data_IF_997225875422
#
_entry.id   IF_997225875422
#
_cell.length_a   1.000
_cell.length_b   1.000
_cell.length_c   1.000
_cell.angle_alpha   90.00
_cell.angle_beta   90.00
_cell.angle_gamma   90.00
#
_symmetry.space_group_name_H-M   'P 1'
#
loop_
_entity.id
_entity.type
_entity.pdbx_description
1 polymer ?
#
# COMPACT_ATOMS: atom_id res chain seq x y z
N UNK A 1 -26.41 -7.95 7.59
CA UNK A 1 -25.38 -8.52 8.66
C UNK A 1 -24.69 -9.17 7.14
N UNK A 2 -25.43 -9.72 6.11
CA UNK A 2 -24.87 -9.87 4.90
C UNK A 2 -23.65 -8.51 4.06
N UNK A 3 -24.31 -7.99 3.88
CA UNK A 3 -23.23 -6.63 3.56
C UNK A 3 -21.89 -6.59 4.39
N UNK A 4 -22.06 -6.53 5.81
CA UNK A 4 -20.60 -6.42 6.72
C UNK A 4 -19.82 -7.88 6.51
N UNK A 5 -20.49 -9.39 6.57
CA UNK A 5 -19.87 -10.29 6.63
C UNK A 5 -19.53 -10.53 4.79
N UNK A 6 -19.79 -10.23 4.02
CA UNK A 6 -19.89 -10.39 2.93
C UNK A 6 -18.14 -9.15 2.51
N UNK A 7 -18.34 -8.22 2.92
CA UNK A 7 -16.93 -7.28 3.12
C UNK A 7 -15.87 -8.21 3.82
N UNK A 8 -16.02 -8.39 4.95
CA UNK A 8 -15.14 -9.06 5.38
C UNK A 8 -14.33 -10.33 5.08
N UNK A 9 -15.24 -11.09 4.13
CA UNK A 9 -14.84 -12.07 3.65
C UNK A 9 -14.02 -11.43 1.77
N UNK A 10 -14.80 -10.35 1.40
CA UNK A 10 -13.80 -10.09 0.32
C UNK A 10 -12.47 -9.09 0.71
N UNK A 11 -12.32 -8.16 1.74
CA UNK A 11 -11.38 -8.12 1.94
C UNK A 11 -10.25 -8.94 2.52
N UNK A 12 -10.86 -10.15 3.53
CA UNK A 12 -9.40 -11.44 3.61
C UNK A 12 -9.43 -11.85 2.19
N UNK A 13 -10.27 -11.96 1.70
CA UNK A 13 -9.81 -12.33 -0.15
C UNK A 13 -8.52 -11.69 -0.57
N UNK A 14 -8.44 -10.84 -0.82
CA UNK A 14 -7.97 -9.52 -1.88
C UNK A 14 -6.93 -8.61 -0.98
N UNK A 15 -6.70 -8.74 0.32
CA UNK A 15 -5.59 -8.09 0.88
C UNK A 15 -4.44 -8.19 0.69
N UNK A 16 -4.18 -9.54 0.07
CA UNK A 16 -2.75 -9.69 -0.22
C UNK A 16 -2.40 -9.41 -1.82
N UNK A 17 -3.26 -8.85 -2.35
CA UNK A 17 -3.13 -8.89 -4.34
C UNK A 17 -3.65 -7.51 -4.43
N UNK A 18 -3.88 -6.63 -3.78
CA UNK A 18 -4.13 -5.16 -4.00
C UNK A 18 -3.30 -4.40 -3.99
N UNK A 19 -2.20 -4.90 -2.67
CA UNK A 19 -1.70 -3.77 -2.34
C UNK A 19 -2.03 -2.76 -0.93
N UNK A 20 -1.20 -2.56 -0.12
CA UNK A 20 -1.34 -1.26 0.76
C UNK A 20 -0.74 -0.50 1.07
N UNK A 21 -1.68 0.20 1.60
CA UNK A 21 -0.86 2.22 1.78
C UNK A 21 0.58 2.30 2.17
N UNK A 22 0.67 1.63 3.38
CA UNK A 22 2.11 1.05 3.95
C UNK A 22 3.06 0.44 3.53
N UNK A 23 1.92 0.05 2.46
CA UNK A 23 3.47 -1.13 2.05
C UNK A 23 3.16 -2.58 2.66
N UNK A 24 3.80 -3.58 2.01
CA UNK A 24 3.66 -4.47 2.61
C UNK A 24 5.01 -4.96 3.57
N UNK A 25 4.90 -5.32 4.56
CA UNK A 25 6.29 -5.17 5.60
C UNK A 25 6.85 -6.56 5.22
N UNK A 26 8.22 -7.01 4.78
CA UNK A 26 8.64 -8.21 4.95
C UNK A 26 9.80 -8.38 6.04
N UNK A 27 10.68 -7.30 6.16
CA UNK A 27 11.78 -7.43 7.15
C UNK A 27 10.94 -6.15 8.40
N UNK A 28 10.80 -6.60 9.50
CA UNK A 28 10.29 -5.73 10.53
C UNK A 28 10.03 -6.22 11.68
N UNK A 29 9.93 -5.19 12.77
CA UNK A 29 9.65 -5.41 14.31
C UNK A 29 7.88 -5.17 14.85
N UNK A 30 7.23 -4.95 13.97
CA UNK A 30 5.51 -4.98 13.56
C UNK A 30 5.01 -6.28 13.74
N UNK A 31 4.45 -6.68 14.58
CA UNK A 31 3.94 -8.12 14.24
C UNK A 31 4.50 -9.18 14.67
N UNK A 32 6.15 -9.04 15.29
CA UNK A 32 6.83 -10.03 15.40
C UNK A 32 7.25 -10.76 14.30
N UNK A 33 7.52 -10.26 12.45
CA UNK A 33 8.08 -10.62 11.70
C UNK A 33 9.73 -10.62 11.56
N UNK A 34 10.43 -10.33 12.50
CA UNK A 34 11.83 -10.44 12.73
C UNK A 34 12.19 -11.88 13.05
N UNK A 35 11.43 -12.57 13.84
CA UNK A 35 11.55 -13.59 14.38
C UNK A 35 11.44 -14.65 13.47
N UNK A 36 10.57 -14.49 12.20
CA UNK A 36 10.21 -15.51 10.89
C UNK A 36 10.98 -15.77 9.87
N UNK A 37 12.01 -14.49 9.45
CA UNK A 37 12.96 -14.40 8.54
C UNK A 37 13.96 -14.90 9.32
N UNK A 38 14.75 -15.55 8.82
CA UNK A 38 15.82 -16.28 9.62
C UNK A 38 17.15 -15.93 8.12
N UNK A 39 18.31 -15.02 8.67
CA UNK A 39 19.28 -14.64 7.58
C UNK A 39 20.74 -15.81 8.03
N UNK A 40 21.64 -16.02 6.95
CA UNK A 40 22.56 -16.91 6.86
C UNK A 40 23.84 -15.73 6.34
N UNK A 41 25.16 -16.33 6.92
CA UNK A 41 25.84 -15.25 5.65
C UNK A 41 26.71 -16.45 4.41
N UNK A 42 26.63 -15.34 3.88
CA UNK A 42 27.29 -15.99 2.55
C UNK A 42 28.25 -15.18 1.62
N UNK A 43 29.23 -15.43 2.45
CA UNK A 43 30.80 -14.49 2.07
C UNK A 43 31.55 -15.68 1.17
N UNK A 44 33.06 -14.52 0.60
CA UNK A 44 33.98 -15.05 -0.47
C UNK A 44 34.62 -16.66 0.25
N UNK A 45 34.50 -16.64 0.82
CA UNK A 45 34.96 -18.28 1.96
C UNK A 45 34.90 -19.07 0.82
N UNK A 46 33.45 -19.20 -0.20
CA UNK A 46 33.34 -20.29 -0.91
C UNK A 46 34.07 -20.23 -2.40
N UNK A 47 35.22 -19.21 -2.58
CA UNK A 47 35.51 -18.76 -3.23
C UNK A 47 37.12 -18.93 -2.84
N UNK A 48 37.38 -19.29 -1.66
CA UNK A 48 38.53 -19.58 -0.66
C UNK A 48 39.10 -17.95 -0.16
N UNK A 49 38.40 -16.95 -0.42
CA UNK A 49 38.42 -15.67 0.53
C UNK A 49 38.43 -15.41 1.85
N UNK A 50 38.74 -15.12 3.01
CA UNK A 50 38.79 -15.04 4.33
C UNK A 50 37.58 -13.69 4.64
N UNK A 51 36.73 -13.49 4.22
CA UNK A 51 35.51 -12.04 4.82
C UNK A 51 34.84 -12.96 5.11
N UNK A 52 34.11 -12.15 6.54
CA UNK A 52 32.96 -12.67 7.11
C UNK A 52 31.83 -11.96 7.64
N UNK A 53 31.29 -12.79 7.30
CA UNK A 53 29.65 -11.55 7.86
C UNK A 53 29.30 -12.09 8.40
N UNK A 54 27.38 -11.72 9.52
CA UNK A 54 27.07 -12.04 9.89
C UNK A 54 25.62 -11.10 10.39
N UNK A 55 24.66 -11.43 10.87
CA UNK A 55 23.04 -10.99 10.82
C UNK A 55 22.86 -11.15 12.63
N UNK A 56 22.75 -9.99 12.64
CA UNK A 56 22.08 -9.84 14.67
C UNK A 56 21.03 -9.40 14.84
N UNK A 57 19.83 -9.60 15.31
CA UNK A 57 19.02 -8.70 15.74
C UNK A 57 19.60 -7.58 17.45
N UNK A 58 19.48 -6.84 16.90
CA UNK A 58 19.91 -5.78 18.84
C UNK A 58 18.27 -5.79 18.77
N UNK A 59 18.44 -5.64 20.27
CA UNK A 59 17.01 -5.61 21.28
C UNK A 59 16.69 -3.51 21.03
N UNK A 60 18.29 -2.92 21.36
CA UNK A 60 17.87 -1.25 20.72
C UNK A 60 18.93 -0.46 19.81
N UNK A 61 18.75 0.34 19.24
CA UNK A 61 19.51 0.95 18.31
C UNK A 61 18.82 0.98 16.94
N UNK A 62 17.42 1.12 16.91
CA UNK A 62 16.60 1.67 15.73
C UNK A 62 16.58 3.37 15.82
N UNK A 63 15.80 4.04 15.04
CA UNK A 63 15.55 5.26 15.04
C UNK A 63 14.38 6.00 16.53
N UNK A 64 13.84 5.07 16.87
CA UNK A 64 13.23 5.02 17.71
C UNK A 64 12.89 4.47 19.00
N UNK A 65 14.62 3.99 19.21
CA UNK A 65 15.37 3.33 20.54
C UNK A 65 14.84 1.89 20.48
N UNK A 66 14.37 1.20 19.93
CA UNK A 66 13.67 -0.18 19.76
C UNK A 66 14.71 -1.69 19.40
N UNK A 67 14.34 -2.19 18.66
CA UNK A 67 15.13 -3.18 18.25
C UNK A 67 15.34 -2.88 16.34
N UNK A 68 16.72 -3.66 16.01
CA UNK A 68 17.11 -3.27 15.12
C UNK A 68 17.57 -4.66 14.29
N UNK A 69 17.68 -5.12 12.78
CA UNK A 69 18.77 -5.89 12.14
C UNK A 69 19.87 -5.30 12.24
N UNK A 70 20.86 -5.82 12.17
CA UNK A 70 22.58 -5.09 11.88
C UNK A 70 22.92 -6.45 10.84
N UNK A 71 23.48 -6.36 9.32
CA UNK A 71 24.41 -6.68 8.65
C UNK A 71 25.63 -6.48 9.04
N UNK A 72 26.61 -7.23 9.91
CA UNK A 72 27.76 -6.60 9.97
C UNK A 72 29.30 -7.86 9.59
N UNK A 73 30.19 -7.25 9.62
CA UNK A 73 31.54 -8.24 9.11
C UNK A 73 32.95 -7.43 9.01
N UNK A 74 33.77 -8.03 8.43
CA UNK A 74 35.23 -7.85 8.10
C UNK A 74 35.09 -8.38 6.65
N UNK A 75 35.58 -6.90 5.71
CA UNK A 75 35.94 -7.61 4.38
C UNK A 75 37.00 -7.62 4.03
N UNK A 76 37.84 -8.82 2.89
CA UNK A 76 39.08 -8.50 2.75
C UNK A 76 39.59 -9.01 1.11
N UNK A 77 40.31 -8.59 0.50
CA UNK A 77 40.50 -8.69 -0.75
C UNK A 77 41.41 -10.09 -0.84
N UNK A 78 41.78 -10.34 0.21
CA UNK A 78 42.99 -11.55 0.36
C UNK A 78 42.17 -12.25 0.04
N UNK A 79 42.96 -13.62 -1.21
CA UNK A 79 42.42 -14.86 -2.12
C UNK A 79 41.48 -14.85 -2.78
N UNK A 80 41.81 -13.61 -3.93
CA UNK A 80 40.96 -13.04 -4.39
C UNK A 80 39.38 -13.23 -4.02
N UNK A 81 39.15 -12.75 -2.76
CA UNK A 81 37.88 -12.32 -1.93
C UNK A 81 37.70 -10.62 -2.35
N UNK A 82 36.63 -10.59 -1.53
CA UNK A 82 36.36 -8.95 -1.61
C UNK A 82 34.45 -8.69 -1.38
N UNK A 83 33.74 -9.85 -0.90
CA UNK A 83 32.30 -9.31 -0.61
C UNK A 83 32.35 -10.09 0.73
N UNK A 84 31.19 -9.86 1.59
CA UNK A 84 30.08 -10.51 2.23
C UNK A 84 28.73 -10.20 2.27
N UNK A 85 28.29 -11.03 2.38
CA UNK A 85 26.63 -11.05 2.00
C UNK A 85 25.72 -11.65 3.31
N UNK A 86 24.60 -11.28 3.57
CA UNK A 86 23.62 -11.98 3.90
C UNK A 86 22.24 -12.40 3.11
N UNK A 87 21.64 -13.63 3.09
CA UNK A 87 20.98 -13.90 2.63
C UNK A 87 19.58 -14.71 3.99
N UNK A 88 18.51 -14.25 3.43
CA UNK A 88 17.39 -15.02 4.22
C UNK A 88 17.40 -16.61 3.54
N UNK A 89 17.05 -17.48 4.32
CA UNK A 89 16.76 -19.04 3.78
C UNK A 89 15.24 -19.15 2.66
N UNK A 90 15.41 -19.29 2.06
CA UNK A 90 14.22 -18.94 0.92
C UNK A 90 12.96 -19.16 2.08
N UNK A 91 11.87 -18.20 1.46
CA UNK A 91 10.45 -18.34 2.26
C UNK A 91 9.73 -19.74 1.59
N UNK A 92 9.10 -19.92 2.82
CA UNK A 92 8.37 -21.48 2.43
C UNK A 92 7.30 -21.52 1.58
N UNK A 93 6.84 -20.57 1.11
CA UNK A 93 5.87 -19.57 0.49
C UNK A 93 6.47 -18.81 -0.62
N UNK A 94 6.51 -18.77 -1.73
CA UNK A 94 7.22 -17.23 -2.52
C UNK A 94 6.00 -16.12 -1.79
N UNK A 95 6.54 -14.89 -2.26
CA UNK A 95 5.87 -13.82 -1.77
C UNK A 95 5.85 -13.29 -3.20
N UNK A 96 4.49 -13.09 -3.05
CA UNK A 96 3.10 -12.20 -4.12
C UNK A 96 3.88 -10.63 -3.72
N UNK A 97 4.19 -9.88 -4.36
CA UNK A 97 4.73 -8.19 -4.44
C UNK A 97 3.84 -8.14 -5.80
N UNK A 98 3.28 -8.44 -6.90
CA UNK A 98 2.72 -8.04 -8.15
C UNK A 98 2.20 -6.54 -8.00
N UNK A 99 1.19 -6.30 -6.52
CA UNK A 99 0.82 -5.35 -6.63
C UNK A 99 1.44 -4.08 -6.20
N UNK A 100 2.81 -4.26 -5.93
CA UNK A 100 3.80 -3.39 -5.73
C UNK A 100 4.76 -2.69 -6.69
N UNK A 101 5.48 -1.56 -6.39
CA UNK A 101 6.19 -1.23 -7.64
C UNK A 101 7.79 -1.00 -7.25
N UNK A 102 7.93 -1.69 -5.74
CA UNK A 102 9.35 -2.15 -5.42
C UNK A 102 9.71 -2.01 -4.01
N UNK A 103 10.75 -2.30 -3.69
CA UNK A 103 11.58 -2.81 -2.57
C UNK A 103 11.76 -1.27 -1.52
N UNK A 104 11.60 -0.81 -0.42
CA UNK A 104 12.12 0.12 0.11
C UNK A 104 12.75 -0.54 1.70
N UNK A 105 14.19 -0.19 2.14
CA UNK A 105 14.86 -0.32 3.16
C UNK A 105 14.79 1.22 3.78
N UNK A 106 14.86 0.86 5.10
CA UNK A 106 14.94 1.74 5.86
C UNK A 106 16.22 1.32 6.88
N UNK A 107 17.47 2.15 6.24
CA UNK A 107 18.80 1.96 6.64
C UNK A 107 19.11 3.04 7.56
N UNK A 108 20.37 2.98 8.80
CA UNK A 108 21.56 3.31 9.23
C UNK A 108 22.33 3.93 8.70
N UNK A 109 23.04 4.79 7.40
CA UNK A 109 24.01 4.34 6.65
C UNK A 109 25.04 4.22 6.87
N UNK A 110 26.06 3.99 6.44
CA UNK A 110 27.64 4.00 6.83
C UNK A 110 28.78 4.78 5.90
N UNK A 111 27.89 5.13 4.75
CA UNK A 111 28.27 5.98 3.25
C UNK A 111 28.83 4.75 2.68
N UNK A 112 28.84 3.87 2.51
CA UNK A 112 29.12 2.94 1.23
C UNK A 112 28.15 2.48 0.55
N UNK A 113 28.56 1.43 -0.46
CA UNK A 113 27.34 1.16 -1.40
C UNK A 113 27.17 -0.72 -1.76
N UNK A 114 25.91 -0.68 -1.45
CA UNK A 114 25.67 -2.19 -0.96
C UNK A 114 24.44 -2.16 -2.44
N UNK A 115 24.28 -3.97 -2.21
CA UNK A 115 23.72 -4.24 -3.20
C UNK A 115 22.04 -5.43 -2.40
N UNK A 116 20.99 -5.40 -3.57
CA UNK A 116 19.56 -5.36 -2.57
C UNK A 116 19.76 -6.40 -3.79
N UNK A 117 19.83 -8.15 -3.52
CA UNK A 117 19.75 -9.34 -4.53
C UNK A 117 18.53 -9.64 -4.06
N UNK A 118 17.48 -9.76 -5.03
CA UNK A 118 15.61 -10.58 -4.89
C UNK A 118 16.22 -12.17 -5.87
N UNK A 119 15.40 -12.67 -5.37
CA UNK A 119 15.56 -14.25 -6.19
C UNK A 119 14.30 -14.30 -6.24
N UNK A 120 14.18 -15.14 -8.00
CA UNK A 120 12.70 -15.42 -7.89
C UNK A 120 13.06 -17.67 -8.11
N UNK A 121 13.39 -17.84 -7.92
CA UNK A 121 14.12 -19.65 -7.81
C UNK A 121 14.16 -20.00 -6.51
N UNK A 122 13.79 -21.06 -5.89
CA UNK A 122 14.36 -21.75 -5.33
C UNK A 122 15.77 -22.40 -5.22
N UNK A 123 16.53 -22.82 -6.51
CA UNK A 123 17.95 -23.10 -7.11
C UNK A 123 18.92 -22.03 -6.15
N UNK A 124 20.01 -22.40 -5.55
CA UNK A 124 20.49 -22.36 -4.74
C UNK A 124 21.47 -20.93 -5.28
N UNK A 125 21.91 -21.60 -6.46
CA UNK A 125 22.64 -20.77 -7.49
C UNK A 125 22.87 -20.32 -8.91
N UNK A 126 21.79 -19.76 -8.86
CA UNK A 126 21.05 -18.37 -9.85
C UNK A 126 21.00 -17.34 -10.20
N UNK A 127 20.57 -16.21 -11.32
CA UNK A 127 20.39 -15.30 -11.41
C UNK A 127 19.84 -14.73 -9.99
N UNK A 128 20.41 -13.82 -9.47
CA UNK A 128 19.74 -12.59 -8.35
C UNK A 128 19.15 -11.57 -9.19
N UNK A 129 18.24 -10.95 -9.29
CA UNK A 129 17.94 -9.61 -9.69
C UNK A 129 18.23 -8.47 -8.59
N UNK A 130 19.04 -7.47 -8.71
CA UNK A 130 20.37 -6.55 -8.24
C UNK A 130 19.87 -5.39 -8.49
N UNK A 131 20.27 -4.88 -7.39
CA UNK A 131 19.72 -3.07 -7.68
C UNK A 131 21.28 -2.80 -6.08
N UNK A 132 22.17 -1.71 -6.86
CA UNK A 132 23.55 -1.44 -5.91
C UNK A 132 22.14 -0.09 -5.69
N UNK A 133 22.88 0.46 -4.20
CA UNK A 133 22.35 1.88 -3.57
C UNK A 133 23.17 2.11 -2.64
N UNK A 134 23.57 3.54 -2.45
CA UNK A 134 24.29 4.31 -1.78
C UNK A 134 23.68 4.61 -0.34
N UNK A 135 24.68 4.47 0.50
CA UNK A 135 23.97 4.83 1.94
C UNK A 135 24.83 6.32 2.38
N UNK A 136 24.18 6.96 2.99
CA UNK A 136 24.39 8.44 3.90
C UNK A 136 25.08 8.08 5.41
N UNK A 137 26.43 8.37 5.60
CA UNK A 137 27.41 8.02 6.68
C UNK A 137 26.04 9.13 7.80
N UNK A 138 25.58 8.24 9.47
CA UNK A 138 25.41 9.23 10.42
C UNK A 138 23.93 9.36 10.34
N UNK A 139 23.10 8.68 9.80
CA UNK A 139 21.61 8.80 9.91
C UNK A 139 20.68 7.74 9.63
N UNK A 140 19.83 7.45 9.72
CA UNK A 140 18.11 7.05 9.45
C UNK A 140 17.78 7.43 7.57
N UNK A 141 18.19 6.67 6.51
CA UNK A 141 17.24 7.11 5.65
C UNK A 141 16.38 6.08 5.18
N UNK A 142 15.57 6.13 4.08
CA UNK A 142 14.99 5.25 2.72
C UNK A 142 15.30 5.35 2.07
N UNK A 143 15.82 4.04 1.34
CA UNK A 143 16.42 3.38 0.12
C UNK A 143 15.17 3.03 -0.49
N UNK A 144 14.46 3.39 -1.37
CA UNK A 144 13.80 2.81 -2.48
C UNK A 144 14.45 2.51 -3.76
N UNK A 145 14.21 1.22 -4.24
CA UNK A 145 14.80 0.07 -5.06
C UNK A 145 13.34 -0.25 -5.47
N UNK A 146 13.19 0.49 -6.91
CA UNK A 146 12.11 0.11 -8.03
C UNK A 146 12.26 -1.37 -8.24
N UNK A 147 11.11 -2.10 -9.00
CA UNK A 147 11.32 -3.64 -9.48
C UNK A 147 12.17 -2.89 -10.50
N UNK A 148 11.23 -2.10 -11.23
CA UNK A 148 12.12 -1.52 -13.00
C UNK A 148 13.66 -1.55 -12.80
N UNK A 149 13.99 -0.97 -11.61
CA UNK A 149 15.52 -0.74 -11.19
C UNK A 149 16.20 -2.06 -11.54
N UNK A 150 15.83 -3.54 -11.51
CA UNK A 150 16.51 -4.23 -10.90
C UNK A 150 17.13 -5.20 -12.06
N UNK A 151 18.41 -5.43 -11.95
CA UNK A 151 19.05 -5.71 -13.34
C UNK A 151 19.29 -7.75 -13.44
N UNK A 152 18.66 -8.58 -13.91
CA UNK A 152 19.57 -9.96 -13.84
C UNK A 152 21.01 -10.11 -13.80
N UNK A 153 21.64 -10.32 -12.58
CA UNK A 153 22.55 -10.80 -12.61
C UNK A 153 23.35 -12.00 -11.80
N UNK A 154 24.30 -13.08 -12.37
CA UNK A 154 24.96 -13.97 -12.42
C UNK A 154 27.08 -13.96 -11.52
N UNK A 155 26.41 -14.33 -10.42
CA UNK A 155 28.41 -13.79 -9.92
C UNK A 155 28.88 -12.26 -10.46
N UNK A 156 28.18 -11.85 -10.19
CA UNK A 156 28.93 -10.54 -11.07
C UNK A 156 28.63 -10.19 -12.29
N UNK A 157 28.27 -10.71 -13.13
CA UNK A 157 27.85 -10.37 -14.65
C UNK A 157 26.73 -10.28 -15.18
N UNK A 158 26.12 -9.06 -15.91
CA UNK A 158 24.89 -9.26 -16.26
C UNK A 158 24.45 -10.05 -17.15
N UNK A 159 23.36 -10.16 -17.12
CA UNK A 159 22.84 -12.02 -18.47
C UNK A 159 21.33 -10.93 -18.37
N UNK A 160 21.87 -11.03 -20.18
CA UNK A 160 21.47 -10.07 -21.28
C UNK A 160 19.69 -10.86 -21.71
N UNK A 161 20.18 -12.03 -21.64
CA UNK A 161 18.94 -13.23 -21.69
C UNK A 161 18.29 -13.59 -20.48
N UNK A 162 18.52 -13.09 -19.54
CA UNK A 162 17.65 -13.59 -18.96
C UNK A 162 16.15 -13.33 -18.89
N UNK A 163 15.08 -13.66 -18.09
CA UNK A 163 13.84 -13.37 -17.93
C UNK A 163 13.51 -11.98 -17.48
N UNK A 164 12.51 -11.48 -17.41
CA UNK A 164 12.25 -10.46 -16.77
C UNK A 164 11.93 -11.02 -15.14
N UNK A 165 12.06 -9.82 -14.58
CA UNK A 165 11.62 -9.99 -12.82
C UNK A 165 10.15 -10.23 -13.04
N UNK A 166 10.18 -11.58 -11.70
CA UNK A 166 8.98 -11.59 -11.70
C UNK A 166 8.74 -11.61 -9.80
N UNK A 167 7.83 -9.70 -10.17
CA UNK A 167 7.30 -9.70 -8.67
C UNK A 167 6.42 -10.73 -7.74
N UNK A 168 5.57 -11.56 -8.98
CA UNK A 168 4.56 -12.73 -8.14
C UNK A 168 5.54 -13.39 -7.26
N UNK A 169 7.02 -14.35 -7.02
CA UNK A 169 7.42 -15.31 -7.05
C UNK A 169 8.24 -15.28 -6.27
N UNK A 170 8.68 -13.97 -5.49
CA UNK A 170 10.04 -14.23 -4.58
C UNK A 170 10.29 -14.64 -3.60
N UNK A 171 11.71 -15.93 -3.96
CA UNK A 171 12.26 -16.62 -3.01
C UNK A 171 12.72 -16.15 -1.51
N UNK A 172 13.53 -15.15 -2.02
CA UNK A 172 14.70 -14.84 -0.81
C UNK A 172 15.07 -13.68 -0.96
N UNK A 173 15.53 -12.99 -0.22
CA UNK A 173 16.49 -11.62 -0.06
C UNK A 173 17.56 -11.76 0.52
N UNK A 174 18.49 -11.04 -0.59
CA UNK A 174 19.85 -10.88 -0.20
C UNK A 174 20.52 -8.93 0.26
N UNK A 175 21.25 -9.29 1.07
CA UNK A 175 22.25 -7.87 0.97
C UNK A 175 23.54 -8.26 1.13
N UNK A 176 24.27 -7.35 0.13
CA UNK A 176 26.13 -7.48 -0.35
C UNK A 176 26.75 -6.57 0.00
N UNK A 177 27.72 -6.68 0.57
CA UNK A 177 29.14 -5.61 0.08
C UNK A 177 29.67 -6.32 -0.59
N UNK A 178 30.51 -5.47 -1.70
CA UNK A 178 31.74 -6.03 -2.77
C UNK A 178 32.42 -4.78 -3.03
N UNK A 179 33.37 -5.49 -3.56
CA UNK A 179 34.47 -4.74 -4.30
C UNK A 179 34.27 -4.30 -5.61
N UNK A 180 33.36 -5.56 -5.98
CA UNK A 180 33.28 -5.57 -7.75
C UNK A 180 31.50 -4.90 -7.71
N UNK A 181 31.16 -3.71 -8.79
CA UNK A 181 29.70 -3.33 -8.91
C UNK A 181 29.17 -4.41 -9.84
N UNK A 182 28.67 -4.18 -11.12
CA UNK A 182 28.72 -4.94 -12.44
C UNK A 182 29.93 -5.18 -13.34
N UNK A 183 29.63 -6.38 -14.06
CA UNK A 183 30.62 -6.29 -15.05
C UNK A 183 32.26 -6.01 -15.03
N UNK A 184 32.46 -6.48 -13.78
CA UNK A 184 33.90 -6.06 -13.13
C UNK A 184 34.71 -4.68 -12.75
N UNK A 185 33.23 -3.60 -13.11
CA UNK A 185 33.36 -2.31 -12.78
C UNK A 185 33.99 -2.58 -11.05
N UNK A 186 34.65 -1.32 -10.75
CA UNK A 186 34.84 -1.14 -8.87
C UNK A 186 33.80 -0.89 -8.41
N UNK A 187 33.24 -1.00 -7.09
CA UNK A 187 32.80 -0.36 -6.01
C UNK A 187 33.32 1.53 -5.27
N UNK A 188 32.74 2.38 -6.08
CA UNK A 188 33.65 3.45 -5.85
C UNK A 188 33.86 3.77 -4.27
N UNK A 189 33.09 3.26 -3.34
CA UNK A 189 32.80 3.45 -1.73
C UNK A 189 33.51 2.48 -0.95
N UNK A 190 34.16 1.34 -1.70
CA UNK A 190 35.02 0.22 -1.42
C UNK A 190 35.65 0.04 -0.61
N UNK A 191 35.65 -0.48 0.92
CA UNK A 191 37.16 -0.06 1.83
C UNK A 191 37.35 -1.67 2.48
N UNK A 192 38.50 -2.06 2.64
CA UNK A 192 38.33 -3.60 3.50
C UNK A 192 38.30 -2.83 4.90
N UNK A 193 38.13 -3.74 5.96
CA UNK A 193 37.83 -3.94 7.06
C UNK A 193 36.65 -4.37 7.75
N UNK A 194 36.26 -3.97 8.78
CA UNK A 194 35.23 -3.70 9.27
C UNK A 194 34.06 -3.01 9.04
N UNK A 195 32.81 -3.18 8.82
CA UNK A 195 31.61 -2.92 8.58
C UNK A 195 30.38 -3.09 9.27
N UNK A 196 29.24 -2.14 9.46
CA UNK A 196 27.88 -2.33 9.80
C UNK A 196 27.17 -1.62 9.17
N UNK A 197 25.73 -1.94 8.58
CA UNK A 197 24.75 -1.54 8.41
C UNK A 197 23.60 -1.90 8.86
N UNK A 198 23.01 -1.16 10.54
CA UNK A 198 21.97 -1.39 10.48
C UNK A 198 20.92 -1.30 9.67
N UNK A 199 19.75 -2.13 9.93
CA UNK A 199 18.41 -1.70 8.82
C UNK A 199 16.98 -2.10 10.34
N UNK A 200 16.05 -0.93 9.72
CA UNK A 200 15.03 -1.57 10.76
C UNK A 200 13.48 -2.10 9.98
N UNK A 201 13.47 -1.85 8.67
CA UNK A 201 12.57 -2.60 8.22
C UNK A 201 13.31 -2.67 6.54
N UNK A 202 12.37 -3.56 5.92
CA UNK A 202 12.26 -4.17 4.56
C UNK A 202 10.85 -3.92 3.99
N UNK A 203 10.75 -3.10 3.54
CA UNK A 203 8.74 -3.40 2.85
C UNK A 203 8.79 -2.88 1.64
N UNK A 204 7.80 -3.67 0.61
CA UNK A 204 7.47 -3.30 -0.27
C UNK A 204 6.48 -1.85 -0.38
N UNK A 205 6.49 -1.02 -1.33
CA UNK A 205 5.81 -0.03 -1.58
C UNK A 205 4.96 0.23 -3.17
N UNK A 206 3.70 0.82 -2.81
CA UNK A 206 3.21 1.69 -4.03
C UNK A 206 3.98 3.07 -4.74
N UNK A 207 4.34 3.67 -5.98
CA UNK A 207 4.54 4.76 -5.80
C UNK A 207 3.51 5.82 -5.29
N UNK A 208 4.21 7.03 -5.39
CA UNK A 208 3.16 8.25 -5.44
C UNK A 208 2.89 8.83 -6.56
N UNK A 209 2.20 9.59 -7.07
CA UNK A 209 0.85 9.39 -5.98
C UNK A 209 -0.33 8.22 -5.76
N UNK A 210 -0.37 7.75 -4.72
CA UNK A 210 -1.10 6.30 -4.95
C UNK A 210 -3.01 6.76 -5.23
N UNK A 211 -3.46 6.01 -6.22
CA UNK A 211 -4.86 5.89 -6.28
C UNK A 211 -5.66 4.57 -5.70
N UNK A 212 -6.77 4.50 -5.58
CA UNK A 212 -7.26 3.89 -4.98
C UNK A 212 -7.28 2.64 -5.98
N UNK A 213 -7.40 1.51 -4.89
CA UNK A 213 -7.19 -0.34 -5.10
C UNK A 213 -8.80 -0.83 -4.77
N UNK A 214 -9.36 -0.27 -4.11
CA UNK A 214 -10.98 -0.41 -3.58
C UNK A 214 -11.76 0.77 -3.67
N UNK A 215 -12.87 0.99 -4.70
CA UNK A 215 -14.01 1.54 -5.02
C UNK A 215 -14.85 1.05 -4.38
N UNK A 216 -15.80 1.57 -2.96
CA UNK A 216 -17.19 1.26 -2.31
C UNK A 216 -18.51 1.76 -2.68
N UNK A 217 -19.19 1.43 -3.35
CA UNK A 217 -20.73 2.07 -3.39
C UNK A 217 -21.47 1.43 -2.35
N UNK A 218 -21.39 2.31 -0.98
CA UNK A 218 -22.22 2.33 0.27
C UNK A 218 -23.28 3.16 -0.18
N UNK A 219 -23.93 3.88 0.48
CA UNK A 219 -25.32 4.83 0.52
C UNK A 219 -25.16 5.71 1.60
N UNK A 220 -25.75 7.00 0.84
CA UNK A 220 -26.06 7.85 1.84
C UNK A 220 -27.29 7.68 3.01
N UNK A 221 -26.69 8.11 4.15
CA UNK A 221 -28.17 7.85 5.79
C UNK A 221 -27.25 7.03 6.46
N UNK A 222 -26.29 6.48 6.21
CA UNK A 222 -25.60 5.31 6.91
C UNK A 222 -25.42 5.60 8.14
N UNK A 223 -24.94 7.03 8.85
CA UNK A 223 -24.53 7.30 10.18
C UNK A 223 -25.62 7.80 10.67
N UNK A 224 -27.13 8.39 9.83
CA UNK A 224 -28.10 9.04 9.95
C UNK A 224 -29.15 8.05 11.34
N UNK A 225 -29.62 6.67 11.03
CA UNK A 225 -30.14 5.98 11.62
C UNK A 225 -29.86 6.47 13.51
N UNK A 226 -28.84 6.54 13.89
CA UNK A 226 -28.14 6.85 15.34
C UNK A 226 -27.37 7.99 15.73
N UNK A 227 -27.68 8.91 14.42
CA UNK A 227 -27.45 10.71 14.71
C UNK A 227 -28.40 11.41 15.70
N UNK A 228 -27.32 11.70 16.98
CA UNK A 228 -28.53 12.50 18.38
C UNK A 228 -28.70 13.91 17.09
N UNK A 229 -30.00 14.49 17.48
CA UNK A 229 -30.69 15.48 17.42
C UNK A 229 -31.25 15.30 15.90
N UNK A 230 -31.51 13.86 14.91
CA UNK A 230 -31.85 14.26 13.94
C UNK A 230 -33.53 13.60 14.35
N UNK A 231 -34.65 14.78 13.63
CA UNK A 231 -35.43 14.72 13.20
C UNK A 231 -35.98 13.08 12.25
N UNK A 232 -35.92 12.09 12.36
CA UNK A 232 -35.99 10.92 12.03
C UNK A 232 -37.39 11.12 11.11
N UNK A 233 -38.45 11.67 11.59
CA UNK A 233 -39.95 11.48 10.83
C UNK A 233 -39.65 12.40 9.03
N UNK A 234 -38.37 12.93 8.73
CA UNK A 234 -37.87 13.97 7.85
C UNK A 234 -37.20 13.24 6.99
N UNK A 235 -36.92 12.41 7.74
CA UNK A 235 -35.82 11.17 6.95
C UNK A 235 -36.11 10.48 5.85
N UNK A 236 -35.54 10.06 4.70
CA UNK A 236 -36.08 8.57 3.82
C UNK A 236 -36.34 7.70 4.78
N UNK A 237 -36.90 6.99 3.76
CA UNK A 237 -37.72 5.42 4.65
C UNK A 237 -36.75 4.36 4.73
N UNK A 238 -35.60 4.72 4.17
CA UNK A 238 -34.09 3.49 4.47
C UNK A 238 -33.64 4.09 5.88
N UNK A 239 -33.60 5.20 6.43
CA UNK A 239 -33.20 5.69 7.46
C UNK A 239 -34.16 5.31 8.82
N UNK A 240 -35.49 5.93 8.47
CA UNK A 240 -36.72 5.81 9.31
C UNK A 240 -36.89 4.75 9.80
N UNK A 241 -36.94 3.48 8.56
CA UNK A 241 -37.12 2.05 9.08
C UNK A 241 -35.63 1.68 8.81
N UNK A 242 -34.52 1.77 9.38
CA UNK A 242 -33.65 1.38 8.85
C UNK A 242 -33.41 -0.05 9.94
N UNK A 243 -34.35 -0.35 10.87
CA UNK A 243 -34.25 -1.70 11.76
C UNK A 243 -35.21 -2.77 11.42
N UNK A 244 -36.91 -2.07 10.73
CA UNK A 244 -37.46 -2.83 9.90
C UNK A 244 -36.35 -3.53 9.24
N UNK A 245 -36.08 -2.74 8.25
CA UNK A 245 -35.05 -3.41 7.18
C UNK A 245 -33.96 -4.18 7.10
N UNK A 246 -33.96 -4.46 8.23
CA UNK A 246 -32.75 -5.94 8.99
C UNK A 246 -31.39 -5.15 9.10
N UNK A 247 -31.32 -3.22 9.57
CA UNK A 247 -30.26 -2.78 10.13
C UNK A 247 -29.04 -2.64 8.62
N UNK A 248 -29.86 -2.82 7.41
CA UNK A 248 -29.13 -2.38 6.47
C UNK A 248 -27.80 -1.44 6.19
N UNK A 249 -28.69 -0.34 6.70
CA UNK A 249 -27.47 1.04 6.49
C UNK A 249 -26.35 0.85 7.72
N UNK A 250 -27.03 0.22 8.98
CA UNK A 250 -25.90 0.13 9.72
C UNK A 250 -24.86 -1.22 9.68
N UNK A 251 -25.39 -2.38 8.72
CA UNK A 251 -24.27 -2.89 8.32
C UNK A 251 -23.63 -2.51 7.15
N UNK A 252 -23.77 -1.36 6.08
CA UNK A 252 -23.09 -0.83 5.41
C UNK A 252 -22.29 0.31 6.16
N UNK A 253 -22.51 0.33 7.06
CA UNK A 253 -21.62 1.60 7.64
C UNK A 253 -20.39 0.88 8.92
N UNK A 254 -20.76 -0.55 8.90
CA UNK A 254 -19.63 -1.19 9.44
C UNK A 254 -18.59 -2.22 8.32
N UNK A 255 -19.66 -2.23 7.26
CA UNK A 255 -18.79 -2.46 5.95
C UNK A 255 -17.39 -1.62 5.54
N UNK A 256 -18.14 -0.22 6.00
CA UNK A 256 -17.10 0.85 5.51
C UNK A 256 -16.13 1.21 6.08
N UNK A 257 -16.46 0.39 7.64
CA UNK A 257 -15.50 0.67 8.86
C UNK A 257 -14.36 -0.39 8.69
N UNK A 258 -14.29 -1.35 8.22
CA UNK A 258 -13.68 -2.29 6.99
C UNK A 258 -12.72 -2.31 6.26
N UNK A 259 -13.43 -1.57 5.50
CA UNK A 259 -12.05 -1.22 4.36
C UNK A 259 -11.18 -0.20 4.70
N UNK A 260 -11.73 1.08 5.67
CA UNK A 260 -11.17 2.03 6.41
C UNK A 260 -9.83 0.95 7.45
N UNK A 261 -10.07 0.38 7.95
CA UNK A 261 -9.53 -0.42 8.72
C UNK A 261 -8.45 -1.30 8.01
N UNK A 262 -8.88 -1.77 6.90
CA UNK A 262 -7.66 -2.53 6.04
C UNK A 262 -6.37 -2.46 5.70
N UNK A 263 -6.43 -1.30 5.15
CA UNK A 263 -5.30 -0.40 5.23
C UNK A 263 -5.18 -0.49 3.71
N UNK A 264 -6.43 -0.62 2.48
CA UNK A 264 -6.17 -1.10 1.25
C UNK A 264 -6.50 1.03 1.11
N UNK A 265 -5.65 1.16 -0.20
CA UNK A 265 -6.33 2.58 -0.60
C UNK A 265 -7.70 2.32 -1.30
N UNK A 266 -8.35 3.39 -0.70
CA UNK A 266 -10.38 2.92 -1.16
C UNK A 266 -10.52 4.64 -1.49
N UNK A 267 -11.74 4.26 -1.90
CA UNK A 267 -12.55 5.53 -1.91
C UNK A 267 -13.79 4.76 -1.68
N UNK A 268 -14.91 5.56 -0.92
CA UNK A 268 -16.13 4.79 -0.46
C UNK A 268 -17.26 6.35 -1.16
N UNK A 269 -18.25 6.08 -2.08
CA UNK A 269 -19.19 7.00 -2.72
C UNK A 269 -20.72 6.45 -2.49
N UNK A 270 -20.82 7.10 -1.37
CA UNK A 270 -22.63 6.98 -1.15
C UNK A 270 -23.72 7.81 -1.51
N UNK A 271 -24.40 7.13 -2.78
CA UNK A 271 -25.03 8.01 -3.52
C UNK A 271 -26.64 8.19 -2.81
N UNK A 272 -27.35 9.03 -2.98
CA UNK A 272 -28.56 9.56 -2.59
C UNK A 272 -29.55 8.45 -3.65
N UNK A 273 -30.95 8.67 -3.59
CA UNK A 273 -31.53 7.46 -3.83
C UNK A 273 -31.12 7.74 -5.19
N UNK A 274 -30.99 6.45 -5.80
CA UNK A 274 -30.57 5.43 -7.42
C UNK A 274 -31.83 5.72 -8.15
N UNK A 275 -31.27 6.19 -9.34
CA UNK A 275 -32.58 6.20 -10.51
C UNK A 275 -32.18 5.43 -12.10
N UNK A 276 -33.34 5.12 -12.70
CA UNK A 276 -32.83 5.37 -14.33
C UNK A 276 -32.48 5.87 -15.18
N UNK A 277 -32.58 6.95 -14.68
CA UNK A 277 -32.23 8.53 -15.38
C UNK A 277 -31.10 8.55 -15.79
N UNK A 278 -30.46 9.16 -16.76
CA UNK A 278 -29.66 9.41 -17.82
C UNK A 278 -28.72 9.86 -16.88
N UNK A 279 -26.99 9.64 -17.16
CA UNK A 279 -26.17 10.50 -16.21
C UNK A 279 -26.29 11.95 -17.39
N UNK A 280 -25.60 13.18 -16.76
CA UNK A 280 -25.63 14.43 -17.55
C UNK A 280 -25.75 15.16 -16.30
N UNK A 281 -27.07 15.23 -15.15
CA UNK A 281 -27.32 16.29 -14.59
C UNK A 281 -26.40 17.01 -13.37
N UNK A 282 -25.80 17.86 -13.23
CA UNK A 282 -25.28 18.59 -12.50
C UNK A 282 -24.75 18.13 -11.32
N UNK A 283 -24.03 17.87 -10.41
CA UNK A 283 -23.82 16.70 -9.31
C UNK A 283 -23.57 17.98 -8.14
N UNK A 284 -24.32 17.33 -6.90
CA UNK A 284 -23.58 18.30 -5.35
C UNK A 284 -22.59 17.40 -4.81
N UNK A 285 -21.58 16.84 -4.49
CA UNK A 285 -20.71 16.13 -3.35
C UNK A 285 -20.50 16.98 -2.15
N UNK A 286 -20.77 15.88 -1.40
CA UNK A 286 -20.94 16.49 0.28
C UNK A 286 -20.08 15.20 0.94
N UNK A 287 -20.10 15.61 2.35
CA UNK A 287 -19.07 14.93 3.04
C UNK A 287 -19.88 14.73 4.24
N UNK A 288 -19.63 13.98 5.73
CA UNK A 288 -20.73 13.97 6.70
C UNK A 288 -21.87 13.45 6.84
N UNK A 289 -22.51 12.95 5.88
CA UNK A 289 -23.95 12.23 5.84
C UNK A 289 -24.77 13.63 6.00
N UNK A 290 -24.87 14.17 4.98
CA UNK A 290 -25.89 15.68 5.24
C UNK A 290 -26.78 15.76 3.80
N UNK A 291 -26.37 15.60 2.94
CA UNK A 291 -27.90 15.93 1.74
C UNK A 291 -28.23 14.70 1.51
N UNK A 292 -29.69 15.11 0.94
CA UNK A 292 -30.77 13.91 0.48
C UNK A 292 -31.19 14.27 -1.49
N UNK A 293 -31.35 13.80 -2.02
CA UNK A 293 -31.83 13.66 -3.00
C UNK A 293 -31.65 12.38 -4.15
N UNK A 294 -31.21 12.30 -5.04
CA UNK A 294 -31.49 11.51 -6.12
C UNK A 294 -30.46 11.18 -6.91
N UNK A 295 -30.26 10.42 -7.48
CA UNK A 295 -28.80 10.29 -8.63
C UNK A 295 -28.78 9.23 -9.55
N UNK A 296 -28.67 9.42 -10.81
CA UNK A 296 -28.74 8.21 -11.76
C UNK A 296 -27.61 6.95 -11.37
N UNK A 297 -27.78 5.83 -11.61
CA UNK A 297 -26.78 5.22 -11.67
C UNK A 297 -25.47 4.81 -12.64
N UNK A 298 -26.08 5.02 -13.94
CA UNK A 298 -25.35 5.33 -14.40
C UNK A 298 -23.95 6.50 -14.02
N UNK A 299 -24.36 7.62 -13.52
CA UNK A 299 -23.49 8.73 -13.02
C UNK A 299 -22.71 8.23 -12.15
N UNK A 300 -23.10 7.29 -11.25
CA UNK A 300 -22.17 6.61 -10.11
C UNK A 300 -21.46 5.95 -10.48
N UNK A 301 -21.92 5.15 -11.45
CA UNK A 301 -20.56 4.19 -12.06
C UNK A 301 -19.17 4.86 -12.59
N UNK A 302 -19.34 6.26 -13.30
CA UNK A 302 -18.67 6.82 -13.59
C UNK A 302 -17.84 7.86 -12.83
N UNK A 303 -18.57 8.36 -11.50
CA UNK A 303 -18.07 8.56 -10.44
C UNK A 303 -16.83 7.61 -10.59
N UNK A 304 -17.11 6.17 -10.10
CA UNK A 304 -16.63 5.20 -9.20
C UNK A 304 -15.60 4.62 -10.02
N UNK A 305 -14.82 4.89 -11.78
CA UNK A 305 -14.18 4.82 -13.00
C UNK A 305 -13.54 5.89 -12.52
N UNK A 306 -13.46 6.97 -12.50
CA UNK A 306 -13.19 7.87 -12.36
C UNK A 306 -11.88 8.09 -11.04
N UNK A 307 -12.90 7.91 -10.05
CA UNK A 307 -11.92 8.07 -8.75
C UNK A 307 -10.94 6.62 -8.67
N UNK A 308 -11.02 5.53 -9.42
CA UNK A 308 -9.59 4.45 -9.75
C UNK A 308 -8.64 5.07 -10.23
N UNK A 309 -8.65 5.93 -10.85
CA UNK A 309 -7.24 6.78 -11.60
C UNK A 309 -7.42 8.32 -10.70
N UNK A 310 -7.86 8.76 -9.98
CA UNK A 310 -7.64 9.94 -9.25
C UNK A 310 -6.97 9.75 -7.86
N UNK A 311 -5.72 10.33 -7.89
CA UNK A 311 -5.36 9.94 -6.23
C UNK A 311 -6.31 11.44 -5.51
N UNK A 312 -6.52 12.42 -5.75
CA UNK A 312 -7.62 13.19 -4.61
C UNK A 312 -8.82 12.38 -4.55
N UNK A 313 -8.84 11.01 -4.96
CA UNK A 313 -10.03 10.29 -4.34
C UNK A 313 -9.68 9.15 -3.14
N UNK A 314 -8.44 9.26 -3.07
CA UNK A 314 -8.25 8.49 -2.05
C UNK A 314 -8.27 8.65 -0.69
N UNK A 315 -8.47 7.31 0.31
CA UNK A 315 -8.91 8.02 1.65
C UNK A 315 -10.37 8.66 1.15
N UNK A 316 -10.40 9.27 0.48
CA UNK A 316 -12.23 9.92 0.62
C UNK A 316 -13.64 9.06 0.88
N UNK A 317 -14.31 9.37 1.83
CA UNK A 317 -15.68 9.38 1.61
C UNK A 317 -16.88 10.68 1.40
N UNK A 318 -17.35 10.26 0.66
CA UNK A 318 -18.06 11.29 0.30
C UNK A 318 -19.49 10.89 -0.43
N UNK A 319 -20.69 11.69 0.42
CA UNK A 319 -22.04 11.37 -0.36
C UNK A 319 -22.40 12.48 -1.49
N UNK A 320 -23.31 11.99 -2.60
CA UNK A 320 -23.14 12.13 -4.00
C UNK A 320 -24.85 12.55 -4.38
N UNK A 321 -25.63 13.47 -5.02
CA UNK A 321 -26.90 13.86 -5.53
C UNK A 321 -26.46 14.06 -7.08
N UNK A 322 -27.89 14.45 -7.51
CA UNK A 322 -28.27 15.40 -8.65
C UNK A 322 -28.51 16.63 -8.12
N UNK A 323 -28.24 17.51 -9.02
CA UNK A 323 -29.05 18.81 -8.73
C UNK A 323 -30.81 19.06 -8.84
N UNK A 324 -30.79 17.96 -9.36
CA UNK A 324 -32.42 18.22 -10.23
C UNK A 324 -33.03 17.13 -8.68
N UNK A 325 -34.11 18.31 -8.62
CA UNK A 325 -35.54 17.45 -7.72
C UNK A 325 -35.99 15.99 -7.78
N UNK A 326 -36.25 15.55 -6.71
CA UNK A 326 -36.67 14.27 -7.00
C UNK A 326 -38.37 14.20 -7.89
N UNK A 327 -38.95 15.56 -7.35
CA UNK A 327 -40.01 15.91 -8.16
C UNK A 327 -40.10 15.89 -9.64
N UNK A 328 -39.19 16.14 -10.30
CA UNK A 328 -38.61 16.18 -11.31
C UNK A 328 -37.63 15.21 -12.27
N UNK A 329 -38.08 14.80 -13.31
CA UNK A 329 -37.11 13.80 -14.26
C UNK A 329 -36.13 14.61 -15.09
N UNK A 330 -35.17 13.76 -14.92
CA UNK A 330 -34.10 14.49 -15.48
C UNK A 330 -33.87 14.00 -16.72
N UNK A 331 -34.08 14.81 -18.46
CA UNK A 331 -33.87 13.94 -19.44
C UNK A 331 -32.98 15.15 -20.17
N UNK A 332 -32.16 14.34 -20.91
CA UNK A 332 -31.22 14.51 -21.96
C UNK A 332 -31.82 15.56 -23.48
N UNK A 333 -31.12 16.42 -23.50
CA UNK A 333 -31.33 17.55 -24.73
C UNK A 333 -30.96 16.33 -25.89
N UNK A 334 -30.86 16.00 -26.50
CA UNK A 334 -30.32 15.69 -27.59
C UNK A 334 -29.72 16.62 -28.61
N UNK A 335 -30.21 17.69 -28.93
CA UNK A 335 -29.65 18.69 -29.42
C UNK A 335 -28.28 19.08 -28.93
N UNK A 336 -28.69 19.33 -27.55
CA UNK A 336 -27.51 20.30 -26.88
C UNK A 336 -27.26 19.23 -25.66
N UNK A 337 -26.47 18.03 -25.45
CA UNK A 337 -25.85 16.89 -24.66
C UNK A 337 -25.33 17.61 -23.50
N UNK A 338 -25.29 16.70 -22.35
CA UNK A 338 -24.60 17.47 -21.45
C UNK A 338 -23.22 17.32 -21.71
N UNK A 339 -22.09 18.35 -21.43
CA UNK A 339 -20.52 17.86 -21.76
C UNK A 339 -20.41 16.79 -21.07
N UNK A 340 -18.86 15.90 -21.04
CA UNK A 340 -18.46 15.00 -19.88
C UNK A 340 -17.84 15.67 -18.82
N UNK A 341 -18.13 15.18 -18.03
CA UNK A 341 -17.49 15.50 -16.62
C UNK A 341 -16.35 15.50 -15.95
N UNK A 342 -15.64 16.68 -15.86
CA UNK A 342 -14.37 16.63 -14.91
C UNK A 342 -14.87 16.27 -13.53
N UNK A 343 -14.64 14.83 -12.88
CA UNK A 343 -15.10 14.71 -11.38
C UNK A 343 -13.82 15.07 -10.40
N UNK A 344 -12.57 15.25 -11.17
CA UNK A 344 -11.76 15.72 -10.43
C UNK A 344 -11.09 16.86 -9.96
N UNK A 345 -12.68 17.80 -10.07
CA UNK A 345 -12.46 18.95 -9.09
C UNK A 345 -13.22 19.05 -8.09
N UNK A 346 -14.47 17.67 -7.91
CA UNK A 346 -15.09 16.96 -6.96
C UNK A 346 -14.05 16.65 -6.14
N UNK A 347 -13.12 15.54 -6.51
CA UNK A 347 -12.60 14.90 -5.87
C UNK A 347 -11.03 16.07 -4.74
N UNK A 348 -10.71 16.84 -5.41
CA UNK A 348 -10.04 18.10 -4.66
C UNK A 348 -10.62 18.68 -3.68
N UNK A 349 -12.06 18.52 -3.25
CA UNK A 349 -12.59 19.88 -2.58
C UNK A 349 -12.49 18.82 -1.40
N UNK A 350 -12.69 17.46 -1.59
CA UNK A 350 -13.21 16.44 -0.22
C UNK A 350 -12.16 16.30 0.83
N UNK A 351 -12.13 16.24 1.53
CA UNK A 351 -11.19 15.67 2.95
C UNK A 351 -11.06 14.46 3.17
N UNK A 352 -10.08 14.05 3.67
CA UNK A 352 -9.74 12.52 4.13
C UNK A 352 -10.24 12.53 5.82
N UNK A 353 -10.82 11.67 6.23
CA UNK A 353 -11.39 11.42 7.43
C UNK A 353 -12.73 11.73 7.84
N UNK A 354 -13.43 12.58 6.91
CA UNK A 354 -15.03 12.86 7.23
C UNK A 354 -15.94 11.94 7.27
N UNK A 355 -16.65 11.58 7.64
CA UNK A 355 -17.41 10.27 7.83
C UNK A 355 -18.80 10.50 8.23
N UNK A 356 -19.24 11.50 8.99
CA UNK A 356 -20.59 11.53 9.36
C UNK A 356 -20.36 10.84 10.97
N UNK A 357 -19.58 9.98 11.33
CA UNK A 357 -19.66 9.39 12.70
C UNK A 357 -19.28 10.30 13.72
N UNK A 358 -18.56 11.16 13.25
CA UNK A 358 -18.32 12.29 14.24
C UNK A 358 -19.16 12.85 14.95
N UNK A 359 -20.33 12.95 14.13
CA UNK A 359 -22.01 12.87 15.01
C UNK A 359 -22.36 11.92 16.07
N UNK A 360 -21.71 10.68 15.61
CA UNK A 360 -22.57 9.94 17.18
C UNK A 360 -21.26 9.84 17.84
N UNK A 361 -19.92 9.98 18.09
CA UNK A 361 -19.26 10.46 19.34
C UNK A 361 -19.71 11.30 20.21
N UNK A 362 -19.72 12.63 19.50
CA UNK A 362 -20.58 13.75 20.18
C UNK A 362 -21.26 13.30 21.44
N UNK A 363 -21.28 12.89 22.63
CA UNK A 363 -22.16 13.15 23.78
C UNK A 363 -21.96 14.60 24.34
N UNK A 364 -23.43 15.24 24.95
CA UNK A 364 -23.29 16.51 25.34
C UNK A 364 -22.62 16.14 26.61
N UNK A 365 -21.70 16.84 26.64
CA UNK A 365 -21.18 17.04 27.78
C UNK A 365 -22.68 17.49 29.08
N UNK A 366 -22.84 17.02 29.87
CA UNK A 366 -23.90 16.89 30.90
C UNK A 366 -23.58 18.18 31.52
N UNK A 367 -24.61 19.36 31.48
CA UNK A 367 -24.76 20.59 32.02
C UNK A 367 -25.32 20.48 33.12
#
# INVERSE_FOLDING_TARGET
MVEYIGMQNLINAIKSSVGLSEGKLLFGFKGNLSGEIVWGALDDVVMGGVSESTFQILPTGSESSGPTGLFKGTVSTSNNGGFTSIRTKNFTVPEDLSAYDGIELRVNGDGRRYKLIIRTSYEWDTVGYTASFNTTKGGWQSVKVPFSSLKPVFRARTVTDAPPFDASNITSLQLMFSKFEYDGILNPTFTEGPFELPFSSIRAYINEPITPRFVHVSSAGVTRPERPGLDLSKQPPAVRLNKELGSILTFKLKGEDLIRESGIPYTIVRPCALTEEPAGADLMFDQGDNITGKISREEVARICVAALASPDAVGKTFEVKSTVPFSEPYVIDPANPPPEKDYEVYFKELKEGITGKEALEATPAQV
#
